data_IF_791859659664
#
_entry.id   IF_791859659664
#
_cell.length_a   1.000
_cell.length_b   1.000
_cell.length_c   1.000
_cell.angle_alpha   90.00
_cell.angle_beta   90.00
_cell.angle_gamma   90.00
#
_symmetry.space_group_name_H-M   'P 1'
#
loop_
_entity.id
_entity.type
_entity.pdbx_description
1 polymer ?
#
# COMPACT_ATOMS: atom_id res chain seq x y z
N UNK A 1 -35.81 -30.95 -18.21
CA UNK A 1 -36.13 -30.58 -17.14
C UNK A 1 -34.53 -29.52 -17.43
N UNK A 2 -34.49 -28.68 -16.90
CA UNK A 2 -32.99 -27.25 -16.74
C UNK A 2 -31.94 -28.03 -15.37
N UNK A 3 -30.68 -28.67 -15.91
CA UNK A 3 -29.83 -28.59 -14.68
C UNK A 3 -29.89 -27.28 -13.77
N UNK A 4 -30.19 -27.64 -12.73
CA UNK A 4 -29.51 -26.42 -11.49
C UNK A 4 -28.36 -25.89 -11.43
N UNK A 5 -28.10 -25.10 -12.43
CA UNK A 5 -26.93 -24.51 -12.04
C UNK A 5 -26.52 -24.26 -10.38
N UNK A 6 -26.21 -24.90 -10.11
CA UNK A 6 -25.17 -24.97 -8.49
C UNK A 6 -24.81 -23.48 -8.39
N UNK A 7 -25.56 -22.83 -7.41
CA UNK A 7 -24.37 -21.54 -7.17
C UNK A 7 -23.50 -21.83 -6.41
N UNK A 8 -22.03 -22.01 -7.20
CA UNK A 8 -20.77 -22.10 -6.43
C UNK A 8 -20.80 -20.60 -5.43
N UNK A 9 -20.42 -20.85 -4.20
CA UNK A 9 -20.28 -20.15 -3.14
C UNK A 9 -19.24 -18.90 -3.69
N UNK A 10 -20.10 -17.71 -3.65
CA UNK A 10 -19.46 -16.71 -4.34
C UNK A 10 -17.84 -16.36 -3.67
N UNK A 11 -16.71 -16.53 -4.11
CA UNK A 11 -15.47 -17.04 -3.46
C UNK A 11 -15.32 -15.50 -2.15
N UNK A 12 -14.77 -15.29 -1.45
CA UNK A 12 -14.45 -14.75 -0.30
C UNK A 12 -13.87 -13.73 -1.04
N UNK A 13 -14.73 -12.08 -0.47
CA UNK A 13 -14.03 -11.03 -1.33
C UNK A 13 -12.19 -10.87 -0.69
N UNK A 14 -11.73 -10.91 -1.95
CA UNK A 14 -10.31 -10.00 -1.69
C UNK A 14 -10.18 -8.96 -1.50
N UNK A 15 -9.82 -8.90 0.11
CA UNK A 15 -9.25 -7.73 1.00
C UNK A 15 -8.42 -7.18 0.80
N UNK A 16 -7.76 -5.95 0.16
CA UNK A 16 -6.60 -5.13 0.27
C UNK A 16 -6.33 -3.98 0.83
N UNK A 17 -5.54 -3.62 1.78
CA UNK A 17 -5.73 -2.13 2.26
C UNK A 17 -4.28 -1.75 1.28
N UNK A 18 -4.54 -0.23 1.22
CA UNK A 18 -3.63 0.85 -0.04
C UNK A 18 -3.06 1.78 1.30
N UNK A 19 -1.94 1.68 1.05
CA UNK A 19 -1.42 2.67 1.95
C UNK A 19 -0.41 3.66 1.09
N UNK A 20 -0.59 5.16 1.00
CA UNK A 20 0.29 6.24 -0.27
C UNK A 20 0.22 7.29 0.50
N UNK A 21 0.79 8.01 -0.22
CA UNK A 21 0.70 9.68 -0.26
C UNK A 21 -1.00 10.39 -0.49
N UNK A 22 -2.15 9.40 -0.18
CA UNK A 22 -3.21 9.73 -0.76
C UNK A 22 -4.20 11.21 0.35
N UNK A 23 -5.35 11.52 -0.79
CA UNK A 23 -5.64 12.62 -0.16
C UNK A 23 -5.44 13.88 0.74
N UNK A 24 -3.97 14.11 -0.35
CA UNK A 24 -3.14 15.47 0.13
C UNK A 24 -3.72 16.60 -1.44
N UNK A 25 -4.70 15.93 -2.45
CA UNK A 25 -4.60 16.53 -3.68
C UNK A 25 -3.76 16.81 -4.37
N UNK A 26 -2.44 15.87 -4.34
CA UNK A 26 -1.60 15.29 -5.23
C UNK A 26 -2.04 14.86 -6.26
N UNK A 27 -1.80 15.66 -7.28
CA UNK A 27 -1.88 14.90 -8.34
C UNK A 27 -1.81 13.71 -9.61
N UNK A 28 -0.40 13.84 -9.03
CA UNK A 28 0.26 12.50 -9.21
C UNK A 28 0.02 11.69 -8.21
N UNK A 29 -0.11 11.72 -7.06
CA UNK A 29 -0.41 10.29 -5.95
C UNK A 29 -1.87 9.73 -6.34
N UNK A 30 -2.75 11.00 -6.33
CA UNK A 30 -3.90 10.56 -7.11
C UNK A 30 -4.51 9.52 -8.00
N UNK A 31 -3.49 10.39 -9.32
CA UNK A 31 -3.31 9.27 -10.46
C UNK A 31 -2.82 8.08 -10.19
N UNK A 32 -1.70 7.95 -9.39
CA UNK A 32 -1.32 6.42 -9.39
C UNK A 32 -2.31 5.71 -8.34
N UNK A 33 -3.28 6.34 -7.44
CA UNK A 33 -4.16 5.78 -6.35
C UNK A 33 -5.68 5.39 -7.58
N UNK A 34 -5.56 5.87 -8.77
CA UNK A 34 -6.92 5.67 -9.29
C UNK A 34 -6.03 4.82 -10.72
N UNK A 35 -5.32 4.34 -11.07
CA UNK A 35 -4.99 3.73 -12.02
C UNK A 35 -4.61 2.03 -11.32
N UNK A 36 -3.85 2.02 -10.29
CA UNK A 36 -4.37 1.05 -9.14
C UNK A 36 -5.45 0.67 -9.39
N UNK A 37 -6.19 1.12 -8.33
CA UNK A 37 -7.35 0.40 -8.38
C UNK A 37 -8.23 -0.04 -10.01
N UNK A 38 -8.19 0.81 -10.55
CA UNK A 38 -8.80 0.07 -12.27
C UNK A 38 -8.07 -1.02 -12.62
N UNK A 39 -6.79 -1.23 -12.47
CA UNK A 39 -6.12 -2.56 -12.74
C UNK A 39 -6.22 -3.24 -11.71
N UNK A 40 -6.55 -3.37 -10.53
CA UNK A 40 -7.17 -4.25 -9.39
C UNK A 40 -8.68 -4.28 -9.89
N UNK A 41 -9.23 -3.58 -10.30
CA UNK A 41 -11.10 -4.48 -10.32
C UNK A 41 -11.07 -4.80 -11.69
N UNK A 42 -9.93 -4.40 -12.54
CA UNK A 42 -9.78 -5.08 -14.10
C UNK A 42 -9.46 -6.94 -13.81
N UNK A 43 -8.89 -7.25 -12.89
CA UNK A 43 -8.03 -8.36 -12.32
C UNK A 43 -9.21 -9.37 -11.52
N UNK A 44 -9.52 -8.41 -10.90
CA UNK A 44 -10.65 -9.23 -9.30
C UNK A 44 -11.94 -8.27 -9.45
N UNK A 45 -13.08 -9.43 -9.88
CA UNK A 45 -14.47 -9.70 -10.10
C UNK A 45 -15.01 -9.01 -8.30
N UNK A 46 -14.14 -10.00 -6.88
CA UNK A 46 -14.48 -9.76 -5.82
C UNK A 46 -13.58 -8.77 -4.85
N UNK A 47 -13.35 -7.86 -5.02
CA UNK A 47 -12.42 -6.87 -4.74
C UNK A 47 -13.04 -6.31 -3.55
N UNK A 48 -12.18 -5.78 -2.48
CA UNK A 48 -12.83 -4.77 -1.17
C UNK A 48 -11.57 -4.19 -1.21
N UNK A 49 -11.28 -3.21 -1.16
CA UNK A 49 -10.35 -1.98 -1.43
C UNK A 49 -10.44 -0.72 -0.09
N UNK A 50 -9.71 -0.84 0.63
CA UNK A 50 -9.36 0.24 1.81
C UNK A 50 -8.33 1.08 1.65
N UNK A 51 -8.46 2.09 1.65
CA UNK A 51 -7.15 3.10 1.16
C UNK A 51 -6.90 4.26 2.83
N UNK A 52 -5.71 4.53 2.78
CA UNK A 52 -5.00 5.22 4.10
C UNK A 52 -5.36 6.82 3.29
N UNK A 53 -6.07 7.31 4.13
CA UNK A 53 -6.04 8.56 3.45
C UNK A 53 -5.88 9.91 4.31
N UNK A 54 -5.55 11.02 4.11
CA UNK A 54 -5.56 12.06 4.86
C UNK A 54 -6.76 12.74 4.62
N UNK A 55 -7.66 12.34 3.68
CA UNK A 55 -8.75 12.72 3.40
C UNK A 55 -9.78 11.68 3.12
N UNK A 56 -10.17 10.99 4.25
CA UNK A 56 -11.00 9.64 4.07
C UNK A 56 -12.26 10.10 2.99
N UNK A 57 -13.38 11.38 3.36
CA UNK A 57 -14.38 11.68 2.79
C UNK A 57 -14.27 11.37 1.08
N UNK A 58 -13.23 12.66 0.89
CA UNK A 58 -12.54 12.99 -0.78
C UNK A 58 -12.48 11.47 -1.20
N UNK A 59 -11.54 10.72 -0.30
CA UNK A 59 -10.85 9.40 -1.20
C UNK A 59 -12.11 8.84 -1.72
N UNK A 60 -12.93 8.27 -0.55
CA UNK A 60 -14.28 7.61 -1.10
C UNK A 60 -15.12 8.07 -2.01
N UNK A 61 -14.87 9.11 -2.45
CA UNK A 61 -15.96 10.09 -3.38
C UNK A 61 -15.21 9.82 -4.65
N UNK A 62 -14.32 9.90 -4.50
CA UNK A 62 -13.35 10.10 -5.82
C UNK A 62 -13.09 8.63 -6.42
N UNK A 63 -13.36 7.34 -5.60
CA UNK A 63 -12.28 6.26 -6.17
C UNK A 63 -13.28 5.15 -5.93
N UNK A 64 -14.36 5.58 -5.54
CA UNK A 64 -15.53 4.60 -4.79
C UNK A 64 -14.58 2.95 -4.28
N UNK A 65 -13.50 3.40 -3.17
CA UNK A 65 -13.14 2.73 -2.40
C UNK A 65 -13.75 2.77 -0.90
N UNK A 66 -13.10 2.24 0.39
CA UNK A 66 -13.01 1.90 2.03
C UNK A 66 -12.44 3.15 1.57
N UNK A 67 -12.03 3.57 2.74
CA UNK A 67 -11.14 4.98 3.14
C UNK A 67 -10.93 5.05 4.46
N UNK A 68 -9.96 4.88 4.87
CA UNK A 68 -9.49 5.14 6.75
C UNK A 68 -8.57 6.09 6.48
N UNK A 69 -8.63 7.03 7.54
CA UNK A 69 -7.64 8.17 8.17
C UNK A 69 -6.09 7.42 8.59
N UNK A 70 -5.21 7.84 7.90
CA UNK A 70 -3.95 7.29 7.70
C UNK A 70 -3.16 8.00 9.04
N UNK A 71 -3.72 8.41 10.42
CA UNK A 71 -3.23 8.63 11.42
C UNK A 71 -3.70 7.85 12.41
N UNK A 72 -5.02 7.04 12.01
CA UNK A 72 -5.94 6.51 13.10
C UNK A 72 -5.10 5.10 13.12
N UNK A 73 -4.56 4.92 13.99
CA UNK A 73 -3.81 3.46 14.53
C UNK A 73 -4.48 2.85 14.46
N UNK A 74 -5.48 2.94 15.46
CA UNK A 74 -6.27 1.72 15.97
C UNK A 74 -7.19 1.03 15.24
N UNK A 75 -7.83 2.24 14.30
CA UNK A 75 -8.70 1.55 12.61
C UNK A 75 -8.09 0.57 11.72
N UNK A 76 -6.32 1.57 11.54
CA UNK A 76 -5.18 0.62 10.78
C UNK A 76 -4.96 -0.56 11.36
N UNK A 77 -5.02 -0.89 12.61
CA UNK A 77 -4.55 -2.37 12.90
C UNK A 77 -5.57 -3.18 12.77
N UNK A 78 -7.22 -2.97 12.89
CA UNK A 78 -8.23 -3.20 12.76
C UNK A 78 -8.34 -3.89 11.43
N UNK A 79 -8.45 -2.99 10.73
CA UNK A 79 -8.21 -3.12 9.22
C UNK A 79 -7.29 -4.09 8.77
N UNK A 80 -6.20 -3.88 8.88
CA UNK A 80 -5.05 -5.37 8.86
C UNK A 80 -5.40 -6.40 9.62
N UNK A 81 -6.66 -6.69 10.56
CA UNK A 81 -6.79 -7.92 10.80
C UNK A 81 -7.94 -8.58 9.64
N UNK A 82 -7.88 -8.57 8.66
CA UNK A 82 -9.02 -8.58 7.98
C UNK A 82 -8.49 -8.50 6.71
N UNK A 83 -7.55 -7.98 6.07
CA UNK A 83 -6.79 -7.64 4.99
C UNK A 83 -5.78 -8.97 4.93
N UNK A 84 -5.75 -9.31 3.24
CA UNK A 84 -4.99 -10.59 2.88
C UNK A 84 -4.05 -9.89 2.29
N UNK A 85 -3.98 -9.05 1.98
CA UNK A 85 -2.50 -8.08 1.35
C UNK A 85 -2.72 -6.51 1.43
N UNK A 86 -1.55 -5.65 2.05
CA UNK A 86 -1.13 -4.39 2.32
C UNK A 86 -0.46 -4.57 0.92
N UNK A 87 -0.84 -2.84 0.35
CA UNK A 87 -0.51 -2.43 -1.23
C UNK A 87 0.46 -1.03 -0.30
N UNK A 88 1.94 -1.34 0.08
CA UNK A 88 2.51 0.24 -0.33
C UNK A 88 2.34 0.60 -1.71
N UNK A 89 1.27 1.47 -1.49
CA UNK A 89 1.29 1.94 -3.23
C UNK A 89 2.40 2.80 -3.81
N UNK A 90 2.69 3.30 -4.82
CA UNK A 90 3.83 4.34 -5.62
C UNK A 90 3.83 5.46 -5.23
N UNK A 91 4.90 6.02 -5.87
CA UNK A 91 5.39 7.87 -5.46
C UNK A 91 6.56 7.55 -5.01
N UNK A 92 7.51 8.06 -4.20
CA UNK A 92 8.43 8.69 -3.51
C UNK A 92 8.52 8.45 -2.25
N UNK A 93 7.93 7.75 -1.40
CA UNK A 93 7.70 7.82 -0.21
C UNK A 93 9.14 6.96 0.42
N UNK A 94 9.31 6.14 -0.27
CA UNK A 94 10.67 5.60 0.72
C UNK A 94 12.27 6.42 0.63
N UNK A 95 12.00 7.70 0.76
CA UNK A 95 13.48 8.93 0.94
C UNK A 95 13.24 9.26 1.82
N UNK A 96 14.43 9.89 2.59
CA UNK A 96 14.64 10.76 3.70
C UNK A 96 15.22 12.36 3.34
N UNK A 97 14.87 12.70 2.31
CA UNK A 97 15.19 14.07 1.51
C UNK A 97 14.83 14.63 1.93
N UNK A 98 13.51 14.40 1.73
CA UNK A 98 11.81 15.41 2.24
C UNK A 98 11.38 15.57 3.59
N UNK A 99 11.66 14.35 3.98
CA UNK A 99 11.20 14.41 5.30
C UNK A 99 11.61 13.15 6.20
N UNK A 100 12.21 12.81 7.34
CA UNK A 100 12.36 11.77 8.00
C UNK A 100 11.03 10.95 8.71
N UNK A 101 10.40 11.72 9.21
CA UNK A 101 8.80 11.50 9.59
C UNK A 101 7.96 10.72 8.75
N UNK A 102 8.13 11.36 7.46
CA UNK A 102 7.37 10.64 6.45
C UNK A 102 7.66 9.15 6.05
N UNK A 103 8.81 8.88 6.20
CA UNK A 103 9.72 7.18 6.00
C UNK A 103 9.14 7.02 7.23
N UNK A 104 9.33 7.06 8.44
CA UNK A 104 8.98 6.78 9.57
C UNK A 104 7.62 5.97 9.57
N UNK A 105 7.05 6.81 9.25
CA UNK A 105 5.43 6.86 9.14
C UNK A 105 5.11 5.53 8.47
N UNK A 106 6.00 5.34 7.21
CA UNK A 106 5.74 3.97 5.92
C UNK A 106 5.96 2.83 6.49
N UNK A 107 7.44 3.00 7.41
CA UNK A 107 8.03 1.80 7.62
C UNK A 107 6.86 1.19 9.67
N UNK A 108 6.51 2.35 9.75
CA UNK A 108 5.55 1.96 10.91
C UNK A 108 4.06 1.15 10.26
N UNK A 109 3.39 1.61 9.01
CA UNK A 109 2.45 0.93 8.76
C UNK A 109 3.03 -0.52 7.96
N UNK A 110 4.23 -0.47 7.51
CA UNK A 110 4.95 -1.67 6.70
C UNK A 110 4.88 -2.86 8.15
N UNK A 111 5.83 -2.31 9.15
CA UNK A 111 6.14 -3.19 10.43
C UNK A 111 4.55 -3.26 11.30
N UNK A 112 3.32 -2.74 11.02
CA UNK A 112 2.31 -3.30 11.57
C UNK A 112 1.55 -4.36 11.23
N UNK A 113 1.69 -4.13 9.56
CA UNK A 113 1.69 -5.50 8.57
C UNK A 113 2.07 -6.47 9.24
N UNK A 114 3.41 -6.74 9.31
CA UNK A 114 4.25 -8.01 9.66
C UNK A 114 3.83 -8.13 11.15
N UNK A 115 3.59 -7.20 11.85
CA UNK A 115 3.28 -7.70 13.57
C UNK A 115 1.41 -8.66 13.49
N UNK A 116 0.88 -7.78 12.94
CA UNK A 116 -0.60 -8.64 12.39
C UNK A 116 -0.89 -9.69 11.78
N UNK A 117 -0.32 -9.87 10.50
CA UNK A 117 -0.17 -11.40 9.80
C UNK A 117 -0.04 -10.67 8.47
N UNK A 118 -1.03 -9.85 7.81
CA UNK A 118 -0.89 -9.87 6.44
C UNK A 118 0.49 -9.70 5.48
N UNK A 119 0.73 -10.14 4.23
CA UNK A 119 1.99 -10.17 3.52
C UNK A 119 1.78 -8.50 3.52
N UNK A 120 2.95 -7.68 2.53
CA UNK A 120 2.78 -6.92 1.97
C UNK A 120 3.83 -6.87 0.76
N UNK A 121 3.48 -5.55 -0.18
CA UNK A 121 3.73 -5.31 -1.33
C UNK A 121 4.55 -4.06 -1.23
N UNK A 122 5.31 -3.93 -2.29
CA UNK A 122 5.97 -2.51 -2.26
C UNK A 122 5.46 -2.33 -4.05
N UNK A 123 5.07 -1.52 -4.18
CA UNK A 123 4.06 -1.10 -6.09
C UNK A 123 5.09 -0.03 -6.42
N UNK A 124 5.55 -0.35 -7.62
CA UNK A 124 6.25 1.21 -8.30
C UNK A 124 6.87 2.53 -7.50
N UNK A 125 7.52 1.80 -6.49
CA UNK A 125 7.99 3.15 -5.01
C UNK A 125 9.53 3.67 -6.02
N UNK A 126 9.03 4.67 -6.40
CA UNK A 126 10.86 5.87 -6.17
C UNK A 126 11.12 5.57 -4.96
N UNK A 127 12.69 5.06 -5.01
CA UNK A 127 13.87 4.63 -3.52
C UNK A 127 14.52 6.04 -3.94
N UNK A 128 14.51 7.10 -2.92
CA UNK A 128 15.44 8.08 -2.65
C UNK A 128 16.40 7.59 -1.92
N UNK A 129 17.84 8.55 -2.29
CA UNK A 129 18.84 7.93 -1.09
C UNK A 129 18.35 8.31 0.53
N UNK A 130 18.74 7.55 0.73
CA UNK A 130 18.21 7.23 2.57
C UNK A 130 19.59 7.37 3.22
N UNK A 131 20.12 8.69 3.60
CA UNK A 131 21.18 9.65 4.05
C UNK A 131 21.55 8.89 6.01
N UNK A 132 20.78 8.53 6.28
CA UNK A 132 20.40 8.03 7.84
C UNK A 132 20.51 6.42 7.85
N UNK A 133 22.47 6.07 8.48
CA UNK A 133 22.62 4.88 8.62
C UNK A 133 20.79 4.15 9.53
N UNK A 134 20.86 4.92 10.36
CA UNK A 134 19.64 3.52 10.98
C UNK A 134 18.66 3.52 10.12
N UNK A 135 17.97 4.59 10.03
CA UNK A 135 17.09 4.36 8.49
C UNK A 135 17.24 4.20 7.58
N UNK A 136 18.17 3.68 6.71
CA UNK A 136 18.48 2.77 5.92
C UNK A 136 18.68 1.10 6.17
N UNK A 137 19.44 1.04 7.41
CA UNK A 137 18.95 -0.40 8.06
C UNK A 137 17.82 -0.94 8.19
N UNK A 138 17.11 0.11 9.13
CA UNK A 138 15.36 -0.08 9.27
C UNK A 138 14.76 -0.85 8.04
N UNK A 139 14.98 -0.13 7.01
CA UNK A 139 14.18 0.12 5.85
C UNK A 139 14.92 -1.37 4.79
N UNK A 140 16.35 -1.09 5.03
CA UNK A 140 16.52 -2.85 4.57
C UNK A 140 15.81 -3.76 5.08
N UNK A 141 16.22 -4.14 6.33
CA UNK A 141 15.50 -4.77 7.08
C UNK A 141 13.64 -4.82 6.58
N UNK A 142 13.18 -4.03 6.71
CA UNK A 142 11.72 -4.12 6.29
C UNK A 142 11.16 -4.55 4.64
N UNK A 143 12.34 -4.41 4.28
CA UNK A 143 12.32 -3.95 2.39
C UNK A 143 11.84 -5.75 2.57
N UNK A 144 13.30 -6.04 2.86
CA UNK A 144 13.28 -7.42 2.69
C UNK A 144 12.78 -8.72 3.28
N UNK A 145 10.98 -8.30 3.78
CA UNK A 145 10.15 -8.92 4.03
C UNK A 145 9.22 -8.78 3.05
N UNK A 146 9.04 -7.59 2.36
CA UNK A 146 7.78 -7.73 1.12
C UNK A 146 7.97 -8.64 0.46
N UNK A 147 6.89 -9.46 0.18
CA UNK A 147 6.25 -10.75 -0.49
C UNK A 147 6.55 -10.31 -1.68
N UNK A 148 6.17 -8.84 -2.71
CA UNK A 148 6.90 -8.19 -3.40
C UNK A 148 7.14 -7.06 -3.68
N UNK A 149 8.48 -6.09 -4.31
CA UNK A 149 8.78 -5.20 -4.16
C UNK A 149 9.56 -4.97 -5.88
N UNK A 150 8.25 -3.65 -5.95
CA UNK A 150 8.76 -3.02 -7.75
C UNK A 150 9.18 -2.13 -7.36
N UNK A 151 9.98 -1.25 -8.22
CA UNK A 151 10.66 -0.14 -8.51
C UNK A 151 10.30 0.21 -9.80
N UNK A 152 10.20 1.69 -9.21
CA UNK A 152 10.11 2.78 -10.75
C UNK A 152 10.31 2.76 -11.46
N UNK A 153 12.18 2.84 -11.42
CA UNK A 153 13.26 3.21 -12.13
C UNK A 153 14.03 2.63 -11.57
N UNK A 154 15.40 2.37 -12.58
CA UNK A 154 17.02 2.26 -12.25
C UNK A 154 17.60 2.72 -11.03
N UNK A 155 17.37 4.09 -11.11
CA UNK A 155 17.88 4.61 -9.95
C UNK A 155 17.36 4.07 -9.03
N UNK A 156 15.88 3.91 -8.21
CA UNK A 156 15.86 3.41 -7.54
C UNK A 156 16.10 1.64 -7.35
N UNK A 157 16.05 1.07 -7.93
CA UNK A 157 17.00 -0.19 -8.05
C UNK A 157 18.07 0.00 -7.38
N UNK A 158 19.07 0.72 -7.53
CA UNK A 158 20.79 1.12 -7.47
C UNK A 158 20.39 1.26 -6.28
N UNK A 159 19.50 2.64 -5.79
CA UNK A 159 19.73 2.75 -3.96
C UNK A 159 19.51 1.65 -3.16
N UNK A 160 18.52 0.96 -3.85
CA UNK A 160 17.82 -0.67 -2.95
C UNK A 160 18.92 -1.31 -2.43
N UNK A 161 19.66 -1.41 -3.92
CA UNK A 161 21.29 -2.94 -3.85
C UNK A 161 21.89 -1.92 -2.85
N UNK A 162 21.94 -0.38 -2.72
CA UNK A 162 22.95 0.15 -1.54
C UNK A 162 22.26 -0.02 -0.45
N UNK A 163 21.03 -0.57 -0.06
CA UNK A 163 20.49 -0.12 1.00
C UNK A 163 20.71 -1.83 1.81
N UNK A 164 20.86 -2.62 1.23
CA UNK A 164 20.87 -3.83 1.65
C UNK A 164 21.89 -4.48 2.69
#
# INVERSE_FOLDING_TARGET
>A
MPKQEADLPLSEPLHLLISGYYGFHNLGDEAILSSMQQALRQEHDNLELTVLSANPALTRSSYDVKALSRTDYRAIWKELGKTDLLISGGGSLLQDVTSSRSLQYYLLILAMSLLRGPPFMIYSQGIGPIRGSWNRRITAWILKKARVLTVRDQQSFDELLRAR
#
